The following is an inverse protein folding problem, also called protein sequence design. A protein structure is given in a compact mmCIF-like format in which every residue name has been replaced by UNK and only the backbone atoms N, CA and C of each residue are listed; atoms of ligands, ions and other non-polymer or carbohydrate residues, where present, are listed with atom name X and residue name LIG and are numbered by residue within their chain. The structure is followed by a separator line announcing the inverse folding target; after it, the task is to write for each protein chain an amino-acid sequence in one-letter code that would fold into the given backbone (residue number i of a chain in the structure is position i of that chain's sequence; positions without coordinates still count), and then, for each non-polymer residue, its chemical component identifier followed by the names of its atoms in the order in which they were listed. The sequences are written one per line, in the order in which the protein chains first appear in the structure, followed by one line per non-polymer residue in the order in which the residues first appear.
data_IF_868418656939
#
_entry.id   IF_868418656939
#
_cell.length_a   1.000
_cell.length_b   1.000
_cell.length_c   1.000
_cell.angle_alpha   90.00
_cell.angle_beta   90.00
_cell.angle_gamma   90.00
#
_symmetry.space_group_name_H-M   'P 1'
#
loop_
_entity.id
_entity.type
_entity.pdbx_description
1 polymer ?
#
# COMPACT_ATOMS: atom_id res chain seq x y z
N UNK A 1 7.16 -30.98 -7.16
CA UNK A 1 6.26 -29.63 -6.48
C UNK A 1 7.16 -28.54 -6.98
N UNK A 2 7.07 -27.67 -8.12
CA UNK A 2 7.78 -26.81 -8.04
C UNK A 2 7.08 -25.42 -7.02
N UNK A 3 8.66 -25.24 -6.62
CA UNK A 3 8.88 -23.93 -5.98
C UNK A 3 8.81 -23.08 -6.53
N UNK A 4 7.63 -22.18 -6.89
CA UNK A 4 7.52 -20.83 -7.74
C UNK A 4 8.13 -19.84 -7.05
N UNK A 5 9.16 -19.61 -7.45
CA UNK A 5 10.35 -18.74 -6.77
C UNK A 5 9.25 -17.21 -7.56
N UNK A 6 7.71 -17.19 -7.57
CA UNK A 6 7.23 -15.79 -7.80
C UNK A 6 7.59 -14.83 -6.81
N UNK A 7 8.55 -13.59 -7.63
CA UNK A 7 9.09 -12.36 -6.89
C UNK A 7 7.79 -11.51 -7.27
N UNK A 8 7.25 -10.67 -6.48
CA UNK A 8 6.48 -9.49 -6.27
C UNK A 8 6.90 -8.43 -5.86
N UNK A 9 6.95 -7.05 -6.91
CA UNK A 9 7.50 -5.97 -6.77
C UNK A 9 6.26 -5.01 -5.85
N UNK A 10 6.59 -4.57 -4.85
CA UNK A 10 5.72 -3.46 -3.82
C UNK A 10 6.24 -2.19 -4.06
N UNK A 11 4.68 -2.16 -4.52
CA UNK A 11 4.89 -0.38 -5.04
C UNK A 11 3.81 0.46 -3.81
N UNK A 12 4.31 1.72 -3.88
CA UNK A 12 3.12 2.56 -3.42
C UNK A 12 2.42 3.23 -4.85
N UNK A 13 1.08 2.85 -4.58
CA UNK A 13 0.33 3.55 -5.47
C UNK A 13 -0.58 4.97 -5.53
N UNK A 14 -0.56 5.56 -6.00
CA UNK A 14 -1.68 6.82 -5.84
C UNK A 14 -2.59 6.77 -6.66
N UNK A 15 -4.39 7.20 -6.29
CA UNK A 15 -5.47 7.06 -7.17
C UNK A 15 -6.30 7.92 -6.88
N UNK A 16 -7.17 8.63 -7.37
CA UNK A 16 -8.57 8.68 -6.65
C UNK A 16 -9.55 8.08 -6.73
N UNK A 17 -9.99 7.83 -5.45
CA UNK A 17 -11.98 7.09 -5.58
C UNK A 17 -12.75 7.78 -6.19
N UNK A 18 -13.91 7.89 -6.53
CA UNK A 18 -15.03 8.03 -6.71
C UNK A 18 -15.78 9.19 -5.58
N UNK A 19 -15.75 10.01 -5.94
CA UNK A 19 -15.21 11.43 -4.92
C UNK A 19 -14.28 12.43 -4.76
N UNK A 20 -13.54 12.39 -5.75
CA UNK A 20 -12.05 13.35 -5.69
C UNK A 20 -11.05 13.48 -4.71
N UNK A 21 -11.46 12.83 -3.95
CA UNK A 21 -10.23 12.00 -2.74
C UNK A 21 -9.10 11.42 -3.33
N UNK A 22 -7.68 11.93 -3.07
CA UNK A 22 -6.68 10.86 -3.45
C UNK A 22 -6.32 10.02 -2.41
N UNK A 23 -6.17 8.73 -2.66
CA UNK A 23 -5.53 7.83 -2.00
C UNK A 23 -4.33 7.19 -2.35
N UNK A 24 -3.60 6.71 -1.35
CA UNK A 24 -2.78 5.33 -1.52
C UNK A 24 -3.11 4.50 -0.63
N UNK A 25 -2.61 3.31 -1.02
CA UNK A 25 -2.11 2.21 -1.00
C UNK A 25 -1.53 1.28 -1.55
N UNK A 26 -0.84 -0.16 -0.78
CA UNK A 26 0.26 -0.84 -1.24
C UNK A 26 -0.12 -1.55 -2.88
N UNK A 27 0.24 -1.91 -3.55
CA UNK A 27 0.20 -3.04 -4.40
C UNK A 27 1.14 -3.83 -4.94
N UNK A 28 1.14 -4.95 -4.59
CA UNK A 28 1.77 -6.57 -4.85
C UNK A 28 1.55 -6.82 -6.01
N UNK A 29 2.55 -6.81 -7.07
CA UNK A 29 2.47 -7.08 -8.63
C UNK A 29 3.25 -7.78 -8.65
N UNK A 30 3.79 -9.04 -9.04
CA UNK A 30 4.56 -9.96 -9.86
C UNK A 30 5.36 -10.03 -10.80
N UNK A 31 6.36 -9.87 -10.31
CA UNK A 31 7.51 -9.21 -11.57
C UNK A 31 7.31 -9.32 -12.77
N UNK A 32 6.87 -10.59 -13.29
CA UNK A 32 6.46 -10.78 -14.89
C UNK A 32 5.07 -9.47 -15.39
N UNK A 33 4.52 -9.63 -14.25
CA UNK A 33 3.46 -8.46 -14.95
C UNK A 33 3.72 -6.96 -14.65
N UNK A 34 4.73 -6.45 -14.48
CA UNK A 34 5.38 -5.04 -13.79
C UNK A 34 4.47 -3.58 -14.82
N UNK A 35 4.43 -4.25 -16.04
CA UNK A 35 4.06 -2.97 -16.81
C UNK A 35 2.40 -3.18 -16.58
N UNK A 36 1.83 -3.46 -15.89
CA UNK A 36 0.05 -3.37 -15.67
C UNK A 36 -0.50 -1.90 -15.32
N UNK A 37 0.66 -1.10 -14.28
CA UNK A 37 -0.11 -0.05 -13.80
C UNK A 37 -0.17 0.76 -14.81
N UNK A 38 -1.52 1.15 -14.95
CA UNK A 38 -2.25 2.26 -15.92
C UNK A 38 -3.02 2.02 -16.98
N UNK A 39 -3.84 0.80 -16.63
CA UNK A 39 -5.52 0.88 -17.29
C UNK A 39 -6.54 1.30 -16.50
N UNK A 40 -6.21 1.46 -15.55
CA UNK A 40 -7.55 2.02 -14.36
C UNK A 40 -7.84 3.27 -14.37
N UNK A 41 -9.15 3.73 -15.01
CA UNK A 41 -9.51 5.01 -14.12
C UNK A 41 -9.05 5.56 -12.80
N UNK A 42 -8.56 6.72 -12.94
CA UNK A 42 -8.45 7.51 -11.63
C UNK A 42 -6.57 6.56 -10.90
N UNK A 43 -6.02 6.17 -11.38
CA UNK A 43 -4.78 6.16 -11.12
C UNK A 43 -3.86 7.57 -12.08
N UNK A 44 -2.93 7.58 -10.89
CA UNK A 44 -2.07 8.70 -10.97
C UNK A 44 -0.97 8.34 -11.27
N UNK A 45 -0.18 7.74 -10.25
CA UNK A 45 1.28 7.26 -10.37
C UNK A 45 1.37 5.86 -9.53
N UNK A 46 2.81 5.17 -9.27
CA UNK A 46 3.21 4.37 -8.23
C UNK A 46 4.94 4.64 -8.26
N UNK A 47 5.41 3.84 -7.27
CA UNK A 47 6.48 4.36 -6.76
C UNK A 47 7.06 2.79 -6.42
N UNK A 48 7.77 2.32 -6.86
CA UNK A 48 8.45 0.97 -6.37
C UNK A 48 9.22 1.02 -5.44
N UNK A 49 8.90 0.39 -4.32
CA UNK A 49 10.06 0.31 -3.32
C UNK A 49 10.97 -1.07 -3.15
N UNK A 50 10.44 -2.05 -3.04
CA UNK A 50 11.65 -3.15 -2.91
C UNK A 50 10.78 -4.84 -3.63
N UNK A 51 11.39 -5.88 -3.53
CA UNK A 51 10.66 -7.20 -3.67
C UNK A 51 11.03 -8.00 -2.86
N UNK A 52 9.76 -8.42 -2.69
CA UNK A 52 9.22 -9.95 -1.90
C UNK A 52 9.32 -11.06 -2.62
N UNK A 53 9.43 -12.29 -2.03
CA UNK A 53 8.99 -13.43 -2.75
C UNK A 53 7.87 -14.36 -2.01
N UNK A 54 6.95 -14.81 -3.10
CA UNK A 54 5.97 -15.43 -3.01
C UNK A 54 5.16 -15.74 -1.45
N UNK A 55 6.84 -16.71 -0.78
CA UNK A 55 6.17 -17.09 0.72
C UNK A 55 6.32 -16.16 2.03
N UNK A 56 6.92 -14.77 1.44
CA UNK A 56 6.33 -14.03 2.65
C UNK A 56 5.59 -13.12 3.04
N UNK A 57 4.27 -13.43 1.76
CA UNK A 57 3.11 -12.96 1.26
C UNK A 57 2.49 -12.65 2.89
N UNK A 58 2.02 -13.76 3.23
CA UNK A 58 1.08 -14.32 4.56
C UNK A 58 1.86 -13.08 5.64
N UNK A 59 3.19 -13.57 5.83
CA UNK A 59 3.68 -11.99 6.51
C UNK A 59 3.42 -10.99 6.01
N UNK A 60 3.27 -10.58 4.89
CA UNK A 60 3.24 -9.14 4.70
C UNK A 60 1.72 -8.64 4.95
N UNK A 61 0.99 -9.74 4.82
CA UNK A 61 -0.55 -9.60 5.43
C UNK A 61 -0.44 -9.38 6.96
N UNK A 62 0.19 -10.27 7.81
CA UNK A 62 0.08 -9.68 8.70
C UNK A 62 0.23 -8.74 9.30
N UNK A 63 1.73 -8.28 8.84
CA UNK A 63 2.10 -6.77 9.01
C UNK A 63 1.00 -5.77 8.76
N UNK A 64 0.44 -5.68 7.47
CA UNK A 64 -0.74 -4.94 7.05
C UNK A 64 -2.01 -4.90 7.92
N UNK A 65 -2.26 -6.12 8.40
CA UNK A 65 -3.46 -6.41 9.29
C UNK A 65 -3.29 -6.16 10.48
N UNK A 66 -2.08 -5.60 11.38
CA UNK A 66 -1.51 -5.02 12.56
C UNK A 66 -1.44 -3.74 12.75
N UNK A 67 -1.24 -3.12 11.39
CA UNK A 67 -1.04 -1.89 11.33
C UNK A 67 -2.87 -1.06 11.39
N UNK A 68 -3.50 -0.48 12.61
CA UNK A 68 -4.85 -0.05 12.23
C UNK A 68 -5.20 0.98 11.07
N UNK A 69 -6.45 0.52 10.32
CA UNK A 69 -7.18 2.07 9.72
C UNK A 69 -6.78 3.22 10.03
N UNK A 70 -6.51 4.14 9.25
CA UNK A 70 -6.05 5.38 9.74
C UNK A 70 -7.75 5.98 9.50
N UNK A 71 -8.58 5.39 10.91
CA UNK A 71 -10.06 5.82 10.91
C UNK A 71 -9.82 7.01 11.74
N UNK A 72 -9.99 8.54 11.73
CA UNK A 72 -10.15 9.49 12.41
C UNK A 72 -11.21 10.07 12.53
N UNK A 73 -12.46 9.75 13.56
CA UNK A 73 -13.78 9.96 13.53
C UNK A 73 -14.09 11.88 13.42
N UNK A 74 -12.93 12.33 13.97
CA UNK A 74 -12.92 14.12 13.77
C UNK A 74 -12.65 14.76 12.40
N UNK A 75 -12.37 13.55 11.18
CA UNK A 75 -12.30 14.02 9.92
C UNK A 75 -13.64 14.14 9.39
N UNK A 76 -14.64 13.61 10.28
CA UNK A 76 -16.31 13.85 9.45
C UNK A 76 -16.81 15.18 10.07
N UNK A 77 -16.51 15.45 11.07
CA UNK A 77 -17.00 16.86 12.23
C UNK A 77 -16.02 18.04 12.12
N UNK A 78 -14.09 18.47 11.90
CA UNK A 78 -13.43 19.29 11.64
C UNK A 78 -13.30 19.17 10.58
N UNK A 79 -13.09 20.41 10.12
CA UNK A 79 -12.18 20.53 9.00
C UNK A 79 -10.76 20.76 8.74
N UNK A 80 -10.27 20.97 9.67
CA UNK A 80 -8.84 20.93 10.04
C UNK A 80 -8.55 20.45 11.59
N UNK A 81 -8.46 18.69 11.61
CA UNK A 81 -8.26 18.39 12.88
C UNK A 81 -6.71 18.68 13.52
N UNK A 82 -6.60 18.99 14.58
CA UNK A 82 -5.17 19.26 15.33
C UNK A 82 -4.68 18.09 16.62
N UNK A 83 -3.79 17.59 16.19
CA UNK A 83 -2.43 17.34 15.02
C UNK A 83 -3.44 16.65 13.89
N UNK A 84 -3.32 16.99 12.55
CA UNK A 84 -3.68 16.21 11.38
C UNK A 84 -3.84 14.61 11.73
N UNK A 85 -5.46 14.69 11.14
CA UNK A 85 -5.60 13.70 11.13
C UNK A 85 -5.06 12.31 10.37
N UNK A 86 -5.05 10.79 10.63
CA UNK A 86 -3.75 10.31 10.31
C UNK A 86 -4.40 9.32 9.00
N UNK A 87 -3.51 9.90 7.61
CA UNK A 87 -4.62 9.13 6.56
C UNK A 87 -4.01 7.90 5.90
N UNK A 88 -4.36 7.57 4.63
CA UNK A 88 -4.31 6.77 4.20
C UNK A 88 -2.40 6.40 3.66
N UNK A 89 -2.28 7.26 3.78
CA UNK A 89 -0.88 7.26 3.46
C UNK A 89 0.42 7.08 4.52
N UNK A 90 0.06 7.79 6.05
CA UNK A 90 0.43 7.13 6.62
C UNK A 90 0.36 6.00 7.41
N UNK A 91 -0.33 5.02 7.13
CA UNK A 91 -0.85 3.59 7.33
C UNK A 91 -0.23 3.18 6.01
N UNK A 92 0.00 3.31 5.01
CA UNK A 92 0.98 2.84 3.68
C UNK A 92 2.64 3.14 4.38
N UNK A 93 2.87 4.18 4.84
CA UNK A 93 4.56 4.21 4.92
C UNK A 93 4.84 3.54 6.61
N UNK A 94 3.79 3.23 7.13
CA UNK A 94 4.08 2.82 8.15
C UNK A 94 4.00 1.20 7.90
N UNK A 95 3.20 0.43 6.97
CA UNK A 95 3.35 -0.71 6.81
C UNK A 95 4.72 -0.91 5.47
N UNK A 96 4.81 -0.34 5.16
CA UNK A 96 6.16 -0.27 3.88
C UNK A 96 7.46 -0.44 4.96
N UNK A 97 7.57 0.40 6.02
CA UNK A 97 8.46 0.59 6.45
C UNK A 97 8.84 -0.67 7.38
N UNK A 98 7.86 -1.01 8.38
CA UNK A 98 8.10 -2.29 8.76
C UNK A 98 7.81 -3.88 8.23
N UNK A 99 7.57 -3.74 6.54
CA UNK A 99 7.74 -5.06 5.72
C UNK A 99 9.09 -4.51 4.94
N UNK A 100 9.68 -3.64 5.30
CA UNK A 100 11.15 -3.40 4.55
C UNK A 100 12.02 -3.90 5.50
N UNK A 101 12.09 -3.61 6.88
CA UNK A 101 12.75 -4.23 8.10
C UNK A 101 12.63 -5.46 8.37
N UNK A 102 11.77 -6.26 8.09
CA UNK A 102 11.22 -7.84 8.50
C UNK A 102 11.49 -8.52 7.15
N UNK A 103 11.23 -8.21 5.80
CA UNK A 103 11.14 -8.84 5.13
C UNK A 103 11.87 -8.80 3.63
N UNK A 104 13.30 -7.85 3.44
CA UNK A 104 13.83 -7.28 2.62
C UNK A 104 15.22 -7.34 3.37
#
# INVERSE_FOLDING_TARGET
MSLETTTYNVYRVRFTQRGNHDHEANALVPVQNSDQFGAVNGYKDSTFQYQIVKSKLDRFEEIAAKHPPPYDPRVLTEREPHPPARNCANWVDDVLDEVKRELV
#
